data_IF_736959684518
#
_entry.id   IF_736959684518
#
_cell.length_a   1.000
_cell.length_b   1.000
_cell.length_c   1.000
_cell.angle_alpha   90.00
_cell.angle_beta   90.00
_cell.angle_gamma   90.00
#
_symmetry.space_group_name_H-M   'P 1'
#
loop_
_entity.id
_entity.type
_entity.pdbx_description
1 polymer ?
#
# COMPACT_ATOMS: atom_id res chain seq x y z
N UNK A 1 -0.14 -3.52 23.05
CA UNK A 1 -1.90 -3.83 22.78
C UNK A 1 -1.89 -1.88 21.91
N UNK A 2 -2.44 -2.40 20.83
CA UNK A 2 -2.53 -1.28 20.19
C UNK A 2 -4.34 -0.53 20.52
N UNK A 3 -3.89 0.77 21.67
CA UNK A 3 -4.82 1.30 22.31
C UNK A 3 -6.56 1.70 20.92
N UNK A 4 -6.60 0.49 20.57
CA UNK A 4 -7.72 0.20 19.48
C UNK A 4 -9.01 0.74 20.59
N UNK A 5 -9.87 1.77 19.76
CA UNK A 5 -10.86 2.17 20.84
C UNK A 5 -12.32 0.97 20.38
N UNK A 6 -12.59 0.53 21.47
CA UNK A 6 -13.91 -0.51 21.92
C UNK A 6 -15.18 0.19 20.97
N UNK A 7 -15.16 0.04 20.20
CA UNK A 7 -16.63 0.61 19.31
C UNK A 7 -16.41 -0.15 18.07
N UNK A 8 -17.87 -0.80 17.55
CA UNK A 8 -17.90 -2.03 16.89
C UNK A 8 -17.77 -0.93 15.34
N UNK A 9 -18.06 0.46 15.17
CA UNK A 9 -18.46 1.12 13.93
C UNK A 9 -16.91 1.39 13.75
N UNK A 10 -15.77 1.76 14.48
CA UNK A 10 -14.54 1.77 14.35
C UNK A 10 -13.30 0.77 13.69
N UNK A 11 -14.21 -0.71 14.42
CA UNK A 11 -13.85 -1.85 13.90
C UNK A 11 -14.19 -2.12 12.59
N UNK A 12 -15.64 -2.37 12.57
CA UNK A 12 -15.63 -2.42 11.20
C UNK A 12 -15.46 -1.49 9.94
N UNK A 13 -15.05 -0.44 10.29
CA UNK A 13 -14.11 0.63 9.63
C UNK A 13 -12.96 0.21 9.42
N UNK A 14 -12.25 -0.10 10.50
CA UNK A 14 -10.54 -0.43 10.29
C UNK A 14 -10.70 -1.66 8.87
N UNK A 15 -11.68 -2.38 9.21
CA UNK A 15 -11.59 -3.77 8.71
C UNK A 15 -12.12 -3.72 7.47
N UNK A 16 -12.75 -2.73 7.06
CA UNK A 16 -13.56 -2.61 5.56
C UNK A 16 -11.55 -1.79 5.02
N UNK A 17 -11.15 -0.89 5.57
CA UNK A 17 -9.90 -0.34 4.79
C UNK A 17 -9.20 -1.28 4.34
N UNK A 18 -8.49 -2.27 5.57
CA UNK A 18 -8.10 -3.62 5.65
C UNK A 18 -8.40 -4.24 4.28
N UNK A 19 -9.78 -4.66 4.27
CA UNK A 19 -9.82 -5.69 3.70
C UNK A 19 -9.92 -5.01 2.08
N UNK A 20 -10.22 -3.84 1.64
CA UNK A 20 -10.20 -3.34 0.52
C UNK A 20 -8.33 -2.97 0.30
N UNK A 21 -7.45 -2.76 0.99
CA UNK A 21 -6.05 -2.52 1.11
C UNK A 21 -4.83 -4.09 0.47
N UNK A 22 -5.49 -5.27 1.04
CA UNK A 22 -5.92 -6.30 1.02
C UNK A 22 -6.06 -7.03 -0.87
N UNK A 23 -6.89 -6.75 -0.97
CA UNK A 23 -8.05 -6.92 -2.43
C UNK A 23 -6.78 -6.10 -3.68
N UNK A 24 -6.73 -4.49 -3.12
CA UNK A 24 -5.94 -3.95 -4.03
C UNK A 24 -4.43 -4.36 -4.04
N UNK A 25 -3.84 -4.70 -2.91
CA UNK A 25 -2.32 -4.83 -3.10
C UNK A 25 -2.53 -6.38 -4.11
N UNK A 26 -3.13 -7.76 -3.94
CA UNK A 26 -3.71 -8.98 -4.48
C UNK A 26 -3.82 -9.05 -5.72
N UNK A 27 -4.40 -7.56 -6.41
CA UNK A 27 -5.09 -7.38 -7.99
C UNK A 27 -3.89 -6.78 -8.49
N UNK A 28 -2.70 -6.28 -7.88
CA UNK A 28 -1.29 -5.53 -8.22
C UNK A 28 -0.55 -6.61 -8.32
N UNK A 29 -0.52 -7.46 -7.75
CA UNK A 29 0.51 -8.99 -7.84
C UNK A 29 0.40 -9.44 -8.78
N UNK A 30 -1.74 -10.22 -9.13
CA UNK A 30 -1.91 -10.72 -9.95
C UNK A 30 -1.50 -10.09 -11.44
N UNK A 31 -1.77 -8.31 -11.52
CA UNK A 31 -0.94 -7.84 -12.94
C UNK A 31 0.13 -8.02 -13.05
N UNK A 32 1.02 -7.54 -12.05
CA UNK A 32 2.33 -7.71 -12.21
C UNK A 32 2.97 -9.02 -12.85
N UNK A 33 2.45 -10.18 -12.29
CA UNK A 33 2.98 -11.88 -12.61
C UNK A 33 2.52 -11.73 -14.09
N UNK A 34 1.00 -11.45 -14.54
CA UNK A 34 0.67 -11.88 -15.38
C UNK A 34 1.46 -10.78 -16.80
N UNK A 35 2.20 -9.56 -16.11
CA UNK A 35 2.82 -8.88 -17.25
C UNK A 35 3.84 -9.11 -17.67
N UNK A 36 4.80 -9.67 -16.61
CA UNK A 36 6.37 -10.00 -16.19
C UNK A 36 6.02 -11.16 -17.07
N UNK A 37 7.46 -11.64 -17.62
CA UNK A 37 7.98 -12.73 -18.68
C UNK A 37 8.61 -14.11 -17.25
N UNK A 38 8.81 -13.64 -16.17
CA UNK A 38 9.46 -14.60 -15.18
C UNK A 38 9.03 -14.18 -13.71
N UNK A 39 8.64 -14.73 -12.95
CA UNK A 39 8.73 -14.84 -11.45
C UNK A 39 9.47 -13.89 -10.71
N UNK A 40 10.69 -14.11 -10.74
CA UNK A 40 11.69 -13.39 -10.45
C UNK A 40 11.86 -11.82 -10.58
N UNK A 41 11.74 -11.69 -11.83
CA UNK A 41 11.71 -10.18 -12.43
C UNK A 41 10.02 -9.72 -11.65
N UNK A 42 8.69 -10.22 -11.98
CA UNK A 42 7.69 -9.97 -11.17
C UNK A 42 7.83 -9.76 -9.81
N UNK A 43 8.36 -10.39 -8.72
CA UNK A 43 8.95 -10.60 -7.52
C UNK A 43 9.70 -8.86 -7.37
N UNK A 44 10.77 -8.58 -7.65
CA UNK A 44 11.44 -7.47 -7.93
C UNK A 44 10.83 -6.18 -7.83
N UNK A 45 10.16 -6.21 -9.11
CA UNK A 45 8.95 -5.38 -9.51
C UNK A 45 7.96 -4.96 -8.29
N UNK A 46 7.34 -5.93 -8.19
CA UNK A 46 6.19 -5.91 -6.62
C UNK A 46 7.15 -5.08 -5.73
N UNK A 47 8.41 -5.77 -5.16
CA UNK A 47 8.94 -5.12 -3.95
C UNK A 47 9.69 -3.41 -4.14
N UNK A 48 9.71 -3.55 -5.43
CA UNK A 48 10.21 -2.05 -5.73
C UNK A 48 9.03 -0.99 -5.69
N UNK A 49 7.82 -1.78 -6.03
CA UNK A 49 6.40 -1.06 -6.10
C UNK A 49 6.26 -0.80 -4.50
N UNK A 50 6.25 -1.56 -3.80
CA UNK A 50 5.86 -1.87 -1.91
C UNK A 50 6.65 -0.40 -1.54
N UNK A 51 7.83 -0.65 -1.59
CA UNK A 51 9.00 0.44 -1.02
C UNK A 51 8.65 2.30 -1.54
N UNK A 52 8.49 2.15 -2.78
CA UNK A 52 7.66 3.22 -3.30
C UNK A 52 6.34 3.87 -2.33
N UNK A 53 5.32 2.46 -2.56
CA UNK A 53 4.51 3.12 -1.91
C UNK A 53 4.42 3.04 -0.29
N UNK A 54 5.06 2.83 0.00
CA UNK A 54 6.24 2.74 1.93
C UNK A 54 6.72 4.00 2.19
N UNK A 55 7.49 4.75 1.30
CA UNK A 55 8.02 6.24 1.77
C UNK A 55 7.48 7.14 1.44
N UNK A 56 6.11 6.89 0.63
CA UNK A 56 5.08 7.95 0.38
C UNK A 56 3.68 8.29 0.75
N UNK A 57 3.43 6.92 2.16
CA UNK A 57 2.72 6.99 2.52
C UNK A 57 2.16 8.06 3.42
N UNK A 58 2.96 8.98 3.88
CA UNK A 58 2.97 9.69 4.71
C UNK A 58 3.86 9.43 6.22
N UNK A 59 4.32 8.40 6.50
CA UNK A 59 4.73 7.58 7.69
C UNK A 59 6.49 7.94 7.88
N UNK A 60 7.16 8.14 6.48
CA UNK A 60 8.46 7.88 6.69
C UNK A 60 8.80 9.37 5.60
N UNK A 61 8.12 10.36 4.95
CA UNK A 61 8.23 11.33 5.06
C UNK A 61 6.84 12.22 4.97
N UNK A 62 7.13 13.35 5.59
CA UNK A 62 5.72 13.84 5.96
C UNK A 62 5.02 14.50 4.84
N UNK A 63 3.77 14.59 4.49
CA UNK A 63 3.46 15.31 3.71
C UNK A 63 3.79 16.30 2.95
N UNK A 64 3.92 17.46 3.28
CA UNK A 64 4.36 18.82 3.35
C UNK A 64 6.37 18.76 2.73
N UNK A 65 6.66 17.98 2.85
CA UNK A 65 8.17 17.60 2.75
C UNK A 65 8.25 16.72 1.26
N UNK A 66 7.08 16.13 0.94
CA UNK A 66 7.14 15.79 -0.63
C UNK A 66 7.25 17.01 -1.22
N UNK A 67 8.42 16.31 -2.48
CA UNK A 67 8.47 17.15 -3.76
C UNK A 67 6.86 17.58 -4.65
N UNK A 68 6.49 18.80 -5.05
CA UNK A 68 5.32 18.68 -5.27
C UNK A 68 4.68 18.14 -6.88
N UNK A 69 5.93 17.20 -7.39
CA UNK A 69 5.91 16.29 -8.47
C UNK A 69 5.64 15.14 -8.01
N UNK A 70 6.00 14.98 -6.90
CA UNK A 70 5.62 13.15 -6.06
C UNK A 70 4.48 13.41 -5.22
N UNK A 71 3.52 14.06 -4.65
CA UNK A 71 2.75 14.57 -3.98
C UNK A 71 1.74 13.27 -4.75
N UNK A 72 1.42 13.49 -6.10
CA UNK A 72 0.36 12.40 -6.73
C UNK A 72 1.02 11.35 -6.29
N UNK A 73 1.86 10.70 -5.49
CA UNK A 73 2.46 9.29 -4.75
C UNK A 73 1.69 8.98 -3.71
N UNK A 74 1.40 9.90 -2.69
CA UNK A 74 0.35 10.04 -1.69
C UNK A 74 -1.04 9.98 -1.34
#
# INVERSE_FOLDING_TARGET
>A
MVAFEWTAAKFFWLFLINFFSFLYFTYFGMMTISITPNDQIAAIFAAGFYLLFSIFSGFYIPQPKIPGWWIWYY
#
